data_IF_295078064201
#
_entry.id   IF_295078064201
#
_cell.length_a   1.000
_cell.length_b   1.000
_cell.length_c   1.000
_cell.angle_alpha   90.00
_cell.angle_beta   90.00
_cell.angle_gamma   90.00
#
_symmetry.space_group_name_H-M   'P 1'
#
loop_
_entity.id
_entity.type
_entity.pdbx_description
1 polymer ?
#
# COMPACT_ATOMS: atom_id res chain seq x y z
N UNK A 1 15.02 0.77 -15.83
CA UNK A 1 14.44 -0.65 -15.97
C UNK A 1 14.58 -1.23 -14.50
N UNK A 2 16.00 -2.17 -14.92
CA UNK A 2 16.95 -2.96 -14.09
C UNK A 2 16.99 -2.66 -12.94
N UNK A 3 17.33 -1.12 -12.60
CA UNK A 3 17.73 -0.04 -11.34
C UNK A 3 16.90 -0.17 -10.41
N UNK A 4 15.66 -0.03 -10.87
CA UNK A 4 14.81 0.48 -10.38
C UNK A 4 14.08 -1.27 -9.63
N UNK A 5 14.45 -2.21 -10.33
CA UNK A 5 13.76 -3.53 -9.86
C UNK A 5 14.81 -4.00 -9.05
N UNK A 6 16.65 -3.73 -9.39
CA UNK A 6 17.78 -3.34 -8.00
C UNK A 6 17.12 -2.77 -6.60
N UNK A 7 16.85 -1.66 -6.49
CA UNK A 7 16.62 -1.03 -5.44
C UNK A 7 15.27 -1.50 -4.91
N UNK A 8 14.07 -2.18 -5.63
CA UNK A 8 13.40 -2.96 -5.18
C UNK A 8 13.69 -4.43 -4.04
N UNK A 9 14.09 -5.17 -5.03
CA UNK A 9 14.76 -5.90 -4.20
C UNK A 9 15.48 -5.60 -3.00
N UNK A 10 16.72 -4.92 -3.13
CA UNK A 10 17.66 -4.44 -1.66
C UNK A 10 17.10 -3.54 -0.56
N UNK A 11 15.34 -3.04 -0.64
CA UNK A 11 14.82 -3.37 0.25
C UNK A 11 14.18 -3.65 0.86
N UNK A 12 13.69 -4.55 -0.03
CA UNK A 12 12.73 -6.05 0.26
C UNK A 12 14.25 -6.86 0.98
N UNK A 13 15.02 -7.37 0.43
CA UNK A 13 15.94 -8.10 1.43
C UNK A 13 15.91 -7.59 2.85
N UNK A 14 16.65 -6.10 2.68
CA UNK A 14 16.34 -5.87 3.89
C UNK A 14 15.60 -6.15 5.09
N UNK A 15 14.53 -5.77 4.77
CA UNK A 15 13.02 -5.74 5.50
C UNK A 15 12.96 -7.16 5.68
N UNK A 16 13.30 -8.37 5.52
CA UNK A 16 13.14 -9.37 6.00
C UNK A 16 14.45 -9.94 7.28
N UNK A 17 14.93 -8.82 7.51
CA UNK A 17 15.33 -9.37 8.93
C UNK A 17 14.88 -8.62 9.79
N UNK A 18 13.89 -7.61 9.60
CA UNK A 18 12.87 -7.42 10.67
C UNK A 18 11.93 -8.56 11.33
N UNK A 19 11.70 -9.78 10.49
CA UNK A 19 11.14 -11.39 10.92
C UNK A 19 11.52 -11.84 11.52
N UNK A 20 11.08 -12.11 12.57
CA UNK A 20 11.65 -12.98 13.61
C UNK A 20 10.08 -14.39 13.77
N UNK A 21 11.10 -15.29 14.37
CA UNK A 21 10.24 -16.31 14.56
C UNK A 21 9.04 -16.35 15.00
N UNK A 22 7.55 -16.86 15.31
CA UNK A 22 6.56 -17.08 15.83
C UNK A 22 5.54 -15.85 15.65
N UNK A 23 6.36 -14.66 14.98
CA UNK A 23 5.72 -13.72 14.02
C UNK A 23 4.32 -13.61 13.27
N UNK A 24 3.33 -12.95 13.49
CA UNK A 24 1.92 -12.79 12.83
C UNK A 24 2.24 -11.51 11.76
N UNK A 25 2.37 -11.95 10.25
CA UNK A 25 2.58 -10.39 9.44
C UNK A 25 1.59 -10.27 9.03
N UNK A 26 1.29 -8.84 8.34
CA UNK A 26 0.74 -8.20 7.50
C UNK A 26 1.86 -8.62 6.27
N UNK A 27 0.91 -8.62 5.05
CA UNK A 27 1.81 -9.11 3.49
C UNK A 27 1.42 -8.36 2.67
N UNK A 28 1.82 -7.41 2.74
CA UNK A 28 1.55 -5.96 1.68
C UNK A 28 1.26 -6.18 0.43
N UNK A 29 1.26 -5.38 -0.52
CA UNK A 29 0.99 -5.57 -2.28
C UNK A 29 1.65 -4.50 -3.07
N UNK A 30 2.09 -5.58 -4.19
CA UNK A 30 2.96 -4.80 -5.59
C UNK A 30 3.98 -5.69 -5.72
N UNK A 31 4.86 -4.81 -6.62
CA UNK A 31 5.97 -5.05 -7.27
C UNK A 31 7.27 -5.40 -6.22
N UNK A 32 7.42 -4.41 -5.14
CA UNK A 32 8.12 -4.54 -4.54
C UNK A 32 7.98 -5.36 -3.17
N UNK A 33 6.81 -5.53 -2.61
CA UNK A 33 6.57 -6.71 -1.83
C UNK A 33 6.71 -7.97 -2.88
N UNK A 34 6.70 -8.12 -3.73
CA UNK A 34 7.28 -9.60 -4.36
C UNK A 34 8.27 -9.91 -4.22
N UNK A 35 9.12 -8.96 -4.20
CA UNK A 35 10.61 -9.44 -3.60
C UNK A 35 10.60 -9.74 -2.59
N UNK A 36 9.86 -8.93 -2.03
CA UNK A 36 9.83 -8.99 0.09
C UNK A 36 9.54 -10.39 0.09
N UNK A 37 8.03 -11.31 -0.33
CA UNK A 37 7.29 -12.39 0.02
C UNK A 37 8.90 -13.71 -0.44
N UNK A 38 9.52 -13.28 -1.68
CA UNK A 38 10.37 -14.28 -2.79
C UNK A 38 12.10 -14.28 -1.17
N UNK A 39 12.18 -12.99 -0.77
CA UNK A 39 13.22 -13.32 -0.27
C UNK A 39 13.14 -13.79 1.74
N UNK A 40 11.70 -13.85 1.80
CA UNK A 40 11.08 -14.36 3.30
C UNK A 40 10.87 -15.87 2.92
N UNK A 41 10.30 -16.39 1.99
CA UNK A 41 9.88 -17.84 1.61
C UNK A 41 11.49 -18.30 1.27
N UNK A 42 12.31 -17.78 1.65
CA UNK A 42 14.46 -18.84 1.41
C UNK A 42 14.44 -18.99 2.96
N UNK A 43 13.98 -18.16 3.51
CA UNK A 43 14.47 -17.97 5.37
C UNK A 43 13.93 -19.40 5.71
N UNK A 44 14.85 -19.91 6.39
CA UNK A 44 14.81 -21.23 7.01
C UNK A 44 14.21 -20.92 8.68
N UNK A 45 13.30 -21.95 9.37
CA UNK A 45 13.64 -21.76 10.70
C UNK A 45 12.73 -20.99 11.02
N UNK A 46 11.77 -20.33 10.60
CA UNK A 46 10.64 -19.14 10.80
C UNK A 46 9.59 -19.67 11.09
N UNK A 47 8.71 -19.78 12.16
CA UNK A 47 7.14 -20.06 12.18
C UNK A 47 6.31 -19.17 11.75
N UNK A 48 5.97 -18.71 10.48
CA UNK A 48 5.40 -17.48 10.78
C UNK A 48 3.74 -17.74 10.16
N UNK A 49 3.44 -16.87 10.30
CA UNK A 49 2.17 -17.02 9.55
C UNK A 49 1.59 -15.16 9.35
N UNK A 50 0.61 -15.20 7.95
CA UNK A 50 0.48 -14.17 6.88
C UNK A 50 -1.10 -13.98 6.44
N UNK A 51 -1.13 -12.15 7.24
CA UNK A 51 -2.57 -11.90 6.55
C UNK A 51 -2.28 -10.85 5.56
N UNK A 52 -2.84 -11.71 3.66
CA UNK A 52 -2.27 -10.72 2.45
C UNK A 52 -3.53 -9.48 2.66
N UNK A 53 -3.10 -8.57 1.73
CA UNK A 53 -3.71 -7.49 1.80
C UNK A 53 -4.39 -7.48 -0.07
N UNK A 54 -3.93 -8.45 -0.20
CA UNK A 54 -4.80 -8.61 -1.72
C UNK A 54 -5.07 -9.86 -2.12
N UNK A 55 -5.78 -10.48 -3.23
CA UNK A 55 -5.64 -11.65 -3.99
C UNK A 55 -4.52 -12.05 -4.24
N UNK A 56 -4.00 -10.55 -5.00
CA UNK A 56 -2.65 -10.88 -5.51
C UNK A 56 -1.68 -11.92 -4.83
N UNK A 57 -1.78 -10.98 -3.56
CA UNK A 57 -0.50 -11.58 -2.60
C UNK A 57 -0.94 -12.92 -1.66
N UNK A 58 -2.08 -12.91 -1.68
CA UNK A 58 -2.76 -14.46 -1.48
C UNK A 58 -2.33 -15.22 -2.28
N UNK A 59 -2.24 -15.46 -3.23
CA UNK A 59 -2.01 -16.40 -4.70
C UNK A 59 -0.35 -16.45 -4.35
N UNK A 60 0.22 -15.19 -4.32
CA UNK A 60 1.99 -15.64 -4.24
C UNK A 60 2.24 -15.99 -3.01
N UNK A 61 1.53 -15.75 -1.96
CA UNK A 61 2.60 -16.20 -0.54
C UNK A 61 1.85 -17.54 -0.69
N UNK A 62 0.80 -17.96 -1.00
CA UNK A 62 0.48 -19.72 -1.40
C UNK A 62 1.26 -20.49 -1.95
N UNK A 63 1.76 -19.90 -3.43
CA UNK A 63 2.60 -20.82 -3.81
C UNK A 63 3.86 -20.91 -3.43
N UNK A 64 4.51 -19.53 -2.87
CA UNK A 64 5.89 -19.46 -1.57
C UNK A 64 5.41 -20.43 -0.67
N UNK A 65 4.93 -21.21 -0.18
CA UNK A 65 4.70 -22.15 0.75
C UNK A 65 4.58 -21.27 2.10
N UNK A 66 4.11 -19.77 2.35
CA UNK A 66 3.75 -19.02 3.30
C UNK A 66 2.66 -19.38 3.86
N UNK A 67 2.46 -19.74 4.91
CA UNK A 67 1.10 -20.18 6.00
C UNK A 67 0.12 -18.47 5.95
N UNK A 68 -0.75 -19.09 5.62
CA UNK A 68 -1.86 -17.74 5.67
C UNK A 68 -3.15 -17.72 6.84
N UNK A 69 -3.57 -17.23 7.29
CA UNK A 69 -4.46 -16.75 8.15
C UNK A 69 -5.55 -15.88 7.85
N UNK A 70 -6.85 -15.91 8.65
CA UNK A 70 -7.53 -14.15 8.05
C UNK A 70 -7.27 -13.45 9.10
N UNK A 71 -7.22 -12.02 8.51
CA UNK A 71 -7.28 -11.14 10.25
C UNK A 71 -8.06 -11.41 11.44
N UNK A 72 -9.64 -12.08 10.92
CA UNK A 72 -10.41 -12.16 12.50
C UNK A 72 -10.28 -13.49 13.07
N UNK A 73 -8.79 -13.63 12.73
CA UNK A 73 -8.27 -15.21 13.55
C UNK A 73 -7.03 -14.68 14.22
N UNK A 74 -6.39 -13.26 14.25
CA UNK A 74 -4.89 -13.34 14.45
C UNK A 74 -5.14 -12.64 16.31
N UNK A 75 -5.57 -12.49 16.28
CA UNK A 75 -6.03 -11.41 17.35
C UNK A 75 -5.12 -9.83 17.29
N UNK A 76 -4.15 -9.58 16.36
CA UNK A 76 -3.76 -8.67 15.88
C UNK A 76 -2.52 -9.25 14.96
N UNK A 77 -1.54 -8.23 14.60
CA UNK A 77 -0.14 -8.18 13.76
C UNK A 77 0.74 -7.96 14.12
N UNK A 78 1.62 -8.49 14.56
CA UNK A 78 3.63 -8.20 14.80
C UNK A 78 3.56 -7.19 13.88
N UNK A 79 3.71 -7.07 12.96
CA UNK A 79 4.46 -6.45 11.33
C UNK A 79 3.87 -6.24 10.23
N UNK A 80 3.75 -5.03 9.59
CA UNK A 80 3.12 -5.57 8.42
C UNK A 80 4.56 -4.74 7.51
N UNK A 81 4.54 -5.16 6.48
CA UNK A 81 5.63 -5.10 5.16
C UNK A 81 4.90 -4.64 4.21
N UNK A 82 4.98 -3.57 3.51
CA UNK A 82 4.26 -2.56 2.43
C UNK A 82 4.62 -2.22 1.58
N UNK A 83 4.62 -1.96 -0.08
CA UNK A 83 5.41 -0.89 -0.67
C UNK A 83 4.05 0.45 -0.42
N UNK A 84 5.01 1.39 -1.09
CA UNK A 84 4.12 2.84 -1.19
C UNK A 84 4.48 3.56 -2.21
N UNK A 85 3.48 4.22 -3.10
CA UNK A 85 3.58 5.05 -4.47
C UNK A 85 3.78 6.19 -4.28
N UNK A 86 4.01 7.08 -3.12
CA UNK A 86 4.82 8.02 -2.28
C UNK A 86 5.11 8.24 -1.52
N UNK A 87 6.09 8.60 -0.84
CA UNK A 87 6.68 8.78 1.02
C UNK A 87 6.85 9.92 0.72
N UNK A 88 6.56 10.95 1.60
CA UNK A 88 7.19 12.31 1.99
C UNK A 88 7.90 12.22 3.23
N UNK A 89 8.68 13.12 3.01
CA UNK A 89 9.54 13.76 4.76
C UNK A 89 8.96 13.44 5.82
N UNK A 90 7.83 13.49 6.10
CA UNK A 90 7.23 13.72 7.44
C UNK A 90 6.74 11.53 6.96
N UNK A 91 7.17 10.75 6.43
CA UNK A 91 6.62 9.65 6.21
C UNK A 91 5.04 9.16 6.17
N UNK A 92 4.47 10.68 5.75
CA UNK A 92 3.08 9.83 5.04
C UNK A 92 3.01 9.20 3.48
N UNK A 93 2.36 8.69 3.32
CA UNK A 93 2.48 8.27 2.59
C UNK A 93 0.78 8.18 1.07
N UNK A 94 1.08 8.15 -0.20
CA UNK A 94 -0.09 7.89 -1.03
C UNK A 94 0.41 6.10 -1.70
N UNK A 95 -0.79 5.42 -1.33
CA UNK A 95 -0.43 3.93 -1.50
C UNK A 95 -2.01 4.18 -2.52
N UNK A 96 -2.26 2.34 -2.80
CA UNK A 96 -3.09 2.02 -3.55
C UNK A 96 -3.09 2.01 -5.08
N UNK A 97 -1.99 2.22 -5.82
CA UNK A 97 -1.90 2.24 -7.10
C UNK A 97 -1.93 0.65 -7.67
N UNK A 98 -1.49 -0.13 -6.74
CA UNK A 98 -2.31 -1.84 -6.78
C UNK A 98 -3.84 -2.26 -6.84
N UNK A 99 -4.12 -1.08 -6.54
CA UNK A 99 -5.63 -1.38 -6.10
C UNK A 99 -6.65 -2.06 -5.04
N UNK A 100 -5.00 -1.68 -4.11
CA UNK A 100 -5.62 -3.14 -2.44
C UNK A 100 -5.54 -2.19 -1.50
N UNK A 101 -5.90 -0.48 -1.79
CA UNK A 101 -5.72 0.27 -0.81
C UNK A 101 -6.40 -0.35 0.61
N UNK A 102 -7.88 -0.50 0.28
CA UNK A 102 -8.32 -0.93 1.43
C UNK A 102 -8.15 -1.70 2.28
N UNK A 103 -7.85 -2.85 1.54
CA UNK A 103 -7.01 -3.82 2.73
C UNK A 103 -5.73 -4.04 3.18
N UNK A 104 -5.06 -3.16 2.67
CA UNK A 104 -4.00 -2.43 2.92
C UNK A 104 -3.84 -1.89 3.91
N UNK A 105 -4.85 -0.96 4.07
CA UNK A 105 -4.96 -0.17 4.88
C UNK A 105 -5.68 -0.53 6.22
N UNK A 106 -6.66 -1.34 6.31
CA UNK A 106 -7.42 -2.73 7.17
C UNK A 106 -6.03 -3.24 7.67
N UNK A 107 -5.04 -3.96 7.40
CA UNK A 107 -4.27 -4.87 7.75
C UNK A 107 -3.58 -3.82 8.36
N UNK A 108 -2.80 -2.82 7.64
CA UNK A 108 -2.12 -1.87 8.43
C UNK A 108 -2.18 -1.12 9.85
N UNK A 109 -3.90 -1.08 10.11
CA UNK A 109 -4.06 -0.75 11.05
C UNK A 109 -4.59 -1.79 12.61
N UNK A 110 -4.40 -2.74 12.62
CA UNK A 110 -4.36 -4.02 12.66
C UNK A 110 -3.29 -4.37 12.98
N UNK A 111 -1.98 -3.68 12.70
CA UNK A 111 -0.59 -4.07 12.82
C UNK A 111 0.00 -3.26 14.36
N UNK A 112 0.95 -4.04 15.26
CA UNK A 112 1.85 -3.04 15.97
C UNK A 112 2.88 -2.12 15.46
N UNK A 113 3.45 -2.59 14.67
CA UNK A 113 4.31 -2.49 13.51
C UNK A 113 4.14 -2.00 12.04
N UNK A 114 4.64 -1.29 11.43
CA UNK A 114 4.30 -1.15 10.03
C UNK A 114 5.27 -0.44 9.51
N UNK A 115 6.14 -1.15 8.44
CA UNK A 115 7.45 -0.68 7.54
C UNK A 115 6.93 -0.98 6.26
N UNK A 116 7.71 0.62 5.33
CA UNK A 116 7.37 0.67 3.94
C UNK A 116 8.40 -0.06 3.54
N UNK A 117 8.95 -0.61 2.17
CA UNK A 117 9.42 -1.12 1.44
C UNK A 117 9.38 0.09 0.25
N UNK A 118 10.71 0.91 -0.13
CA UNK A 118 10.24 1.17 -1.65
C UNK A 118 11.82 1.41 -1.98
N UNK A 119 11.53 1.57 -3.60
CA UNK A 119 12.81 2.28 -4.53
C UNK A 119 12.96 3.64 -4.32
N UNK A 120 14.21 4.26 -4.49
CA UNK A 120 14.40 5.94 -4.21
C UNK A 120 13.11 6.53 -4.84
N UNK A 121 12.94 6.26 -5.85
CA UNK A 121 11.98 7.22 -6.70
C UNK A 121 10.60 7.60 -5.94
N UNK A 122 10.52 6.74 -4.98
CA UNK A 122 8.89 7.16 -4.13
C UNK A 122 8.79 7.82 -3.24
N UNK A 123 10.26 8.45 -3.02
CA UNK A 123 10.73 9.69 -1.98
C UNK A 123 10.38 10.97 -2.26
N UNK A 124 9.62 11.65 -2.13
CA UNK A 124 9.03 12.76 -2.25
C UNK A 124 8.59 14.20 -1.30
N UNK A 125 9.49 15.00 -1.95
CA UNK A 125 9.10 16.08 -0.84
C UNK A 125 7.66 16.29 -0.44
N UNK A 126 6.31 16.60 -1.66
CA UNK A 126 5.44 16.71 -1.27
C UNK A 126 4.52 15.68 -2.15
N UNK A 127 3.47 14.71 -1.04
CA UNK A 127 2.54 13.93 -1.92
C UNK A 127 1.66 15.16 -2.93
N UNK A 128 1.34 14.08 -4.12
CA UNK A 128 0.55 14.34 -5.25
C UNK A 128 0.91 14.03 -6.55
N UNK A 129 2.41 13.81 -6.73
CA UNK A 129 2.30 13.80 -7.89
C UNK A 129 2.00 12.52 -9.07
N UNK A 130 2.25 11.56 -7.91
CA UNK A 130 1.33 10.04 -7.96
C UNK A 130 -0.49 10.62 -7.93
N UNK A 131 -1.30 10.25 -8.97
CA UNK A 131 -2.59 10.64 -8.55
C UNK A 131 -3.05 9.71 -7.63
N UNK A 132 -4.28 10.28 -6.73
CA UNK A 132 -4.21 9.97 -4.90
C UNK A 132 -5.77 8.71 -5.34
N UNK A 133 -5.24 7.45 -5.35
CA UNK A 133 -6.62 6.14 -5.80
C UNK A 133 -7.51 6.54 -4.33
N UNK A 134 -8.73 6.68 -4.83
CA UNK A 134 -9.81 6.79 -3.95
C UNK A 134 -11.37 5.72 -4.74
N UNK A 135 -11.37 4.60 -3.78
CA UNK A 135 -12.07 3.51 -3.68
C UNK A 135 -13.29 3.98 -3.52
N UNK A 136 -14.54 3.79 -4.36
CA UNK A 136 -15.39 4.51 -4.24
C UNK A 136 -17.20 3.33 -4.85
N UNK A 137 -17.80 2.83 -4.13
CA UNK A 137 -18.72 2.07 -4.38
C UNK A 137 -19.23 2.35 -5.62
N UNK A 138 -19.60 1.38 -6.58
CA UNK A 138 -20.13 1.33 -7.80
C UNK A 138 -21.67 2.34 -7.96
N UNK A 139 -22.29 2.12 -7.04
CA UNK A 139 -23.75 2.31 -6.71
C UNK A 139 -23.65 4.09 -6.92
N UNK A 140 -22.31 4.80 -6.21
CA UNK A 140 -22.21 6.13 -5.82
C UNK A 140 -21.46 6.63 -7.23
N UNK A 141 -20.62 5.96 -8.39
CA UNK A 141 -19.24 6.57 -8.75
C UNK A 141 -19.82 7.71 -9.56
N UNK A 142 -21.32 7.88 -10.01
CA UNK A 142 -21.53 8.94 -10.99
C UNK A 142 -21.74 9.94 -10.03
N UNK A 143 -22.24 10.26 -9.34
CA UNK A 143 -22.63 11.50 -8.14
C UNK A 143 -21.26 12.17 -7.74
N UNK A 144 -20.46 10.87 -7.22
CA UNK A 144 -19.14 11.20 -6.41
C UNK A 144 -17.74 11.86 -7.47
N UNK A 145 -17.75 11.11 -8.94
CA UNK A 145 -17.10 11.50 -10.08
C UNK A 145 -17.95 13.32 -10.08
N UNK A 146 -18.66 13.55 -10.28
CA UNK A 146 -19.43 14.76 -10.85
C UNK A 146 -18.79 16.01 -9.16
N UNK A 147 -18.83 15.38 -8.03
CA UNK A 147 -18.41 16.13 -7.25
C UNK A 147 -17.47 16.42 -6.82
N UNK A 148 -16.26 15.57 -7.10
CA UNK A 148 -14.42 16.01 -7.73
C UNK A 148 -14.25 16.43 -8.44
N UNK A 149 -15.01 16.49 -10.16
CA UNK A 149 -14.79 17.66 -10.85
C UNK A 149 -15.39 18.87 -10.68
N UNK A 150 -16.59 19.37 -9.50
CA UNK A 150 -16.81 20.40 -8.86
C UNK A 150 -15.91 20.93 -8.16
N UNK A 151 -15.32 20.36 -7.27
CA UNK A 151 -13.89 20.50 -6.42
C UNK A 151 -12.62 20.44 -7.15
N UNK A 152 -12.54 20.50 -8.87
CA UNK A 152 -11.25 20.74 -9.30
C UNK A 152 -10.60 19.42 -8.85
N UNK A 153 -10.90 18.23 -8.38
CA UNK A 153 -9.70 16.86 -8.00
C UNK A 153 -9.21 16.40 -9.25
N UNK A 154 -9.74 16.71 -10.60
CA UNK A 154 -9.80 16.00 -11.44
C UNK A 154 -9.89 14.35 -11.74
N UNK A 155 -10.47 13.41 -11.10
CA UNK A 155 -10.72 12.01 -11.17
C UNK A 155 -10.84 11.66 -12.67
N UNK A 156 -10.40 10.34 -12.56
CA UNK A 156 -10.14 9.54 -13.35
C UNK A 156 -10.51 8.61 -13.13
N UNK A 157 -11.51 7.71 -13.65
CA UNK A 157 -11.54 6.43 -13.54
C UNK A 157 -10.96 5.26 -13.90
N UNK A 158 -10.27 4.45 -12.56
CA UNK A 158 -9.33 3.75 -12.93
C UNK A 158 -9.90 2.44 -14.29
N UNK A 159 -8.59 2.07 -15.45
CA UNK A 159 -9.34 0.89 -16.36
C UNK A 159 -8.76 0.18 -16.15
N UNK A 160 -9.35 -1.46 -16.44
CA UNK A 160 -8.22 -2.69 -16.55
C UNK A 160 -9.05 -2.83 -18.51
N UNK A 161 -8.00 -2.27 -19.45
CA UNK A 161 -8.58 -2.45 -21.19
C UNK A 161 -9.36 -1.45 -20.98
N UNK A 162 -10.73 -1.98 -21.71
CA UNK A 162 -11.56 -0.89 -21.31
C UNK A 162 -12.53 -0.95 -20.60
N UNK A 163 -12.38 -1.36 -19.43
CA UNK A 163 -13.57 -1.69 -18.41
C UNK A 163 -13.08 -0.90 -17.06
N UNK A 164 -13.47 -0.82 -16.34
CA UNK A 164 -13.52 -0.32 -15.13
C UNK A 164 -12.80 -1.47 -14.33
N UNK A 165 -11.94 -0.99 -13.42
CA UNK A 165 -10.76 -1.68 -12.41
C UNK A 165 -12.09 -2.08 -11.22
N UNK A 166 -11.60 -3.40 -10.75
CA UNK A 166 -12.55 -3.65 -10.01
C UNK A 166 -11.49 -3.67 -8.78
N UNK A 167 -11.81 -3.41 -7.64
CA UNK A 167 -11.36 -3.67 -6.01
C UNK A 167 -11.61 -5.21 -5.77
N UNK A 168 -10.78 -6.26 -4.95
CA UNK A 168 -10.88 -7.04 -4.24
C UNK A 168 -12.58 -7.03 -3.56
N UNK A 169 -13.01 -6.03 -3.09
CA UNK A 169 -14.23 -5.51 -2.67
C UNK A 169 -15.29 -5.57 -3.50
N UNK A 170 -15.14 -5.46 -4.74
CA UNK A 170 -15.74 -4.81 -6.09
C UNK A 170 -16.42 -4.15 -6.22
N UNK A 171 -15.41 -2.82 -5.57
CA UNK A 171 -15.66 -1.59 -5.86
C UNK A 171 -14.79 -1.05 -6.93
N UNK A 172 -15.31 0.53 -7.35
CA UNK A 172 -14.42 1.03 -8.61
C UNK A 172 -13.27 2.57 -7.96
N UNK A 173 -12.18 2.74 -8.35
CA UNK A 173 -11.20 3.65 -8.02
C UNK A 173 -11.61 4.59 -9.07
N UNK A 174 -11.63 6.09 -8.68
CA UNK A 174 -11.08 7.03 -8.82
C UNK A 174 -10.00 7.68 -8.65
N UNK A 175 -8.99 8.33 -9.60
CA UNK A 175 -7.76 8.33 -9.32
C UNK A 175 -7.66 10.24 -9.41
N UNK A 176 -7.07 10.61 -8.48
CA UNK A 176 -7.34 12.37 -7.97
C UNK A 176 -6.16 12.78 -8.87
N UNK A 177 -6.19 13.07 -10.08
CA UNK A 177 -4.55 14.06 -10.33
C UNK A 177 -4.07 15.50 -10.16
N UNK A 178 -3.71 15.89 -8.72
CA UNK A 178 -4.16 16.51 -8.30
C UNK A 178 -2.43 17.61 -8.07
N UNK A 179 -1.70 16.61 -9.14
CA UNK A 179 -0.31 17.19 -8.68
C UNK A 179 0.66 17.56 -7.69
N UNK A 180 -0.45 18.06 -6.46
CA UNK A 180 0.31 18.33 -5.61
C UNK A 180 -0.74 18.17 -3.93
N UNK A 181 -0.27 18.23 -2.74
CA UNK A 181 -1.40 17.85 -1.82
C UNK A 181 -0.78 18.32 -0.87
N UNK A 182 -1.38 19.68 -0.26
CA UNK A 182 -0.66 20.88 0.88
C UNK A 182 -1.27 20.26 2.11
N UNK A 183 -2.05 19.85 2.45
CA UNK A 183 -2.79 19.64 3.54
C UNK A 183 -3.49 18.05 3.44
N UNK A 184 -2.70 16.95 3.48
CA UNK A 184 -3.13 15.37 3.28
C UNK A 184 -4.36 15.11 4.44
N UNK A 185 -3.93 16.03 5.54
CA UNK A 185 -5.01 15.37 6.52
C UNK A 185 -6.21 16.21 6.35
N UNK A 186 -6.33 17.23 5.92
CA UNK A 186 -7.80 17.91 5.37
C UNK A 186 -8.42 17.07 4.13
N UNK A 187 -7.50 16.20 3.33
CA UNK A 187 -8.07 16.28 2.32
C UNK A 187 -8.41 14.68 2.62
N UNK A 188 -7.79 14.02 3.34
CA UNK A 188 -7.96 12.55 4.01
C UNK A 188 -10.09 13.06 4.58
N UNK A 189 -9.97 14.04 5.32
CA UNK A 189 -11.01 14.49 6.45
C UNK A 189 -12.42 14.85 5.43
N UNK A 190 -12.26 15.34 4.40
CA UNK A 190 -13.15 15.45 3.21
C UNK A 190 -13.22 14.19 2.47
N UNK A 191 -12.82 13.38 2.07
CA UNK A 191 -12.84 12.54 1.47
C UNK A 191 -13.61 11.07 2.24
N UNK A 192 -13.25 10.87 3.36
CA UNK A 192 -14.26 9.98 4.30
C UNK A 192 -15.16 10.66 4.72
N UNK A 193 -15.45 11.64 4.79
CA UNK A 193 -17.46 12.05 4.52
C UNK A 193 -17.65 12.36 3.65
N UNK A 194 -17.96 12.11 2.51
CA UNK A 194 -18.18 11.38 1.48
C UNK A 194 -19.38 10.19 1.31
N UNK A 195 -20.44 10.33 1.25
CA UNK A 195 -20.80 9.16 0.90
C UNK A 195 -20.74 8.31 -0.21
N UNK A 196 -20.76 7.16 -0.31
CA UNK A 196 -19.74 6.12 -1.28
C UNK A 196 -18.49 6.40 -1.46
N UNK A 197 -17.78 7.06 -1.01
CA UNK A 197 -16.57 6.66 -0.84
C UNK A 197 -15.96 5.36 0.46
N UNK A 198 -15.27 4.84 0.16
CA UNK A 198 -15.05 3.30 0.89
C UNK A 198 -13.59 3.64 1.58
N UNK A 199 -12.70 4.16 1.15
CA UNK A 199 -11.60 4.38 1.57
C UNK A 199 -10.21 5.19 0.23
N UNK A 200 -9.50 5.85 0.82
CA UNK A 200 -8.45 6.47 0.01
C UNK A 200 -7.14 6.01 0.25
N UNK A 201 -6.25 6.66 -0.70
CA UNK A 201 -4.59 6.46 -0.99
C UNK A 201 -3.98 7.09 0.10
N UNK A 202 -4.67 8.57 1.06
CA UNK A 202 -3.83 8.91 2.00
C UNK A 202 -3.39 8.03 3.39
N UNK A 203 -2.26 7.56 3.77
CA UNK A 203 -1.74 6.60 4.57
C UNK A 203 -1.09 7.37 5.49
N UNK A 204 -1.61 8.21 6.29
CA UNK A 204 -1.19 9.30 7.33
C UNK A 204 -1.07 8.81 8.90
N UNK A 205 -0.25 9.52 9.26
CA UNK A 205 0.50 8.41 10.49
C UNK A 205 0.68 6.79 10.68
N UNK A 206 0.79 6.02 10.32
CA UNK A 206 0.55 4.87 10.09
C UNK A 206 1.90 4.22 9.74
N UNK A 207 3.38 4.48 9.19
CA UNK A 207 4.55 4.10 9.14
C UNK A 207 5.16 4.42 10.68
N UNK A 208 6.01 3.48 10.90
CA UNK A 208 7.31 3.94 11.45
C UNK A 208 8.39 3.76 11.30
N UNK A 209 8.60 3.24 10.19
CA UNK A 209 10.04 3.07 9.20
C UNK A 209 9.80 2.97 7.80
N UNK A 210 10.33 3.52 6.95
CA UNK A 210 10.32 3.00 5.86
C UNK A 210 11.89 3.17 5.26
N UNK A 211 12.00 1.74 4.49
CA UNK A 211 13.74 1.55 3.84
C UNK A 211 13.39 1.18 2.56
N UNK A 212 14.60 2.32 2.03
CA UNK A 212 14.38 2.77 0.74
C UNK A 212 15.62 1.94 0.20
N UNK A 213 15.55 1.25 -0.90
CA UNK A 213 16.33 1.08 -1.87
C UNK A 213 17.07 1.92 -3.00
N UNK A 214 18.27 2.48 -2.56
CA UNK A 214 19.19 3.24 -3.31
C UNK A 214 19.89 2.36 -4.42
N UNK A 215 21.33 3.31 -5.41
CA UNK A 215 21.91 2.52 -6.29
C UNK A 215 22.92 1.70 -5.52
N UNK A 216 23.55 1.99 -4.73
CA UNK A 216 24.67 1.52 -4.06
C UNK A 216 24.50 0.70 -2.53
N UNK A 217 22.71 0.69 -1.75
CA UNK A 217 22.98 0.39 -0.79
C UNK A 217 21.27 0.26 -0.24
N UNK A 218 21.07 0.28 0.82
CA UNK A 218 19.80 0.64 1.53
C UNK A 218 19.78 1.41 2.49
N UNK A 219 18.97 2.57 2.48
CA UNK A 219 18.41 3.58 3.45
C UNK A 219 17.07 3.16 4.21
N UNK A 220 17.50 3.33 5.39
CA UNK A 220 16.36 3.57 6.49
C UNK A 220 15.92 4.37 7.21
N UNK A 221 14.72 5.13 7.03
CA UNK A 221 14.14 6.22 7.67
C UNK A 221 13.43 5.69 9.17
N UNK A 222 13.10 6.25 9.82
CA UNK A 222 12.61 6.21 11.07
C UNK A 222 12.01 7.42 11.73
N UNK A 223 10.80 7.21 12.75
CA UNK A 223 10.00 8.46 13.35
C UNK A 223 10.66 8.23 14.60
#
# INVERSE_FOLDING_TARGET
MEEQNNQKKRAAEEAVHLVEDGMTLGLGTGSTVFYFLQALARRRGLNIRGVSTSGQTTRLASELGIPLVKLGDTGGLDLTIDGADEVDERMQGIKGGGGALLYEKIVASYSRYNVWIVDSGKRVKQLGKFPLPVEVVPFALRPVQELFRHKEWKPRLRLKGDTPFLTDSQNVILDLHLQSISDPAALAGQLNAIPGVVEHGLFLGMTQRVIVGEENGVRTYTL
#
